data_IF_660820709657
#
_entry.id   IF_660820709657
#
_cell.length_a   1.000
_cell.length_b   1.000
_cell.length_c   1.000
_cell.angle_alpha   90.00
_cell.angle_beta   90.00
_cell.angle_gamma   90.00
#
_symmetry.space_group_name_H-M   'P 1'
#
loop_
_entity.id
_entity.type
_entity.pdbx_description
1 polymer ?
#
# COMPACT_ATOMS: atom_id res chain seq x y z
N UNK A 1 18.47 -26.23 28.59
CA UNK A 1 17.07 -25.81 28.80
C UNK A 1 16.50 -25.29 27.61
N UNK A 2 15.66 -25.92 26.93
CA UNK A 2 14.79 -25.51 25.95
C UNK A 2 13.54 -24.81 26.78
N UNK A 3 13.44 -23.83 26.48
CA UNK A 3 11.84 -22.93 27.35
C UNK A 3 11.14 -22.82 25.61
N UNK A 4 10.35 -24.25 25.94
CA UNK A 4 9.05 -24.01 24.98
C UNK A 4 8.17 -22.81 25.31
N UNK A 5 8.10 -21.81 23.98
CA UNK A 5 7.42 -20.45 24.56
C UNK A 5 5.81 -21.28 24.35
N UNK A 6 5.09 -21.22 25.09
CA UNK A 6 3.42 -21.68 25.05
C UNK A 6 3.03 -21.10 24.46
N UNK A 7 2.14 -21.78 23.43
CA UNK A 7 0.93 -20.78 22.18
C UNK A 7 -0.29 -20.39 23.14
N UNK A 8 0.20 -20.13 24.37
CA UNK A 8 -0.94 -19.78 24.77
C UNK A 8 -1.91 -18.85 25.84
N UNK A 9 -1.04 -17.53 24.97
CA UNK A 9 -1.80 -16.00 25.70
C UNK A 9 -1.43 -15.20 24.70
N UNK A 10 -1.80 -15.97 23.20
CA UNK A 10 -2.35 -14.82 22.26
C UNK A 10 -3.61 -15.02 22.14
N UNK A 11 -5.24 -14.95 22.58
CA UNK A 11 -5.94 -14.04 22.32
C UNK A 11 -6.96 -12.88 22.07
N UNK A 12 -5.26 -11.93 21.45
CA UNK A 12 -6.12 -10.66 20.56
C UNK A 12 -6.50 -10.94 19.37
N UNK A 13 -7.69 -10.70 19.13
CA UNK A 13 -8.15 -10.69 17.80
C UNK A 13 -6.76 -9.93 16.54
N UNK A 14 -6.18 -11.14 15.82
CA UNK A 14 -5.12 -10.57 15.22
C UNK A 14 -5.64 -9.97 13.33
N UNK A 15 -5.81 -8.85 13.39
CA UNK A 15 -6.29 -8.27 12.21
C UNK A 15 -4.79 -7.85 11.48
N UNK A 16 -4.75 -8.05 10.02
CA UNK A 16 -3.81 -7.49 9.37
C UNK A 16 -4.38 -6.72 8.63
N UNK A 17 -3.60 -5.25 7.92
CA UNK A 17 -3.89 -4.48 6.75
C UNK A 17 -3.20 -5.06 5.73
N UNK A 18 -4.22 -4.92 4.64
CA UNK A 18 -4.02 -5.81 3.23
C UNK A 18 -4.19 -4.23 2.54
N UNK A 19 -2.56 -3.98 1.79
CA UNK A 19 -3.03 -2.81 1.02
C UNK A 19 -2.53 -3.36 -0.75
N UNK A 20 -3.44 -2.43 -1.45
CA UNK A 20 -2.87 -2.97 -3.16
C UNK A 20 -2.47 -1.63 -3.75
N UNK A 21 -2.08 -1.48 -4.22
CA UNK A 21 -1.42 -0.24 -4.74
C UNK A 21 -1.40 -0.58 -6.43
N UNK A 22 -2.80 -0.11 -6.68
CA UNK A 22 -2.96 -0.43 -8.34
C UNK A 22 -2.48 0.92 -9.38
N UNK A 23 -2.24 0.41 -10.59
CA UNK A 23 -2.14 1.69 -11.62
C UNK A 23 -3.15 2.50 -11.17
N UNK A 24 -4.33 2.60 -11.19
CA UNK A 24 -5.80 3.28 -11.11
C UNK A 24 -6.16 3.62 -9.90
N UNK A 25 -6.01 3.08 -8.82
CA UNK A 25 -6.46 2.92 -7.17
C UNK A 25 -5.40 2.42 -6.58
N UNK A 26 -5.49 2.86 -5.08
CA UNK A 26 -5.37 2.57 -3.67
C UNK A 26 -6.10 1.13 -3.00
N UNK A 27 -6.21 0.44 -2.89
CA UNK A 27 -7.11 -0.44 -1.85
C UNK A 27 -6.58 -0.28 -0.32
N UNK A 28 -7.22 -0.48 1.03
CA UNK A 28 -6.67 -0.91 1.67
C UNK A 28 -8.00 -1.67 2.37
N UNK A 29 -7.63 -2.60 3.17
CA UNK A 29 -8.39 -3.64 3.58
C UNK A 29 -8.32 -3.87 5.24
N UNK A 30 -9.13 -4.18 6.00
CA UNK A 30 -8.57 -4.94 7.24
C UNK A 30 -9.44 -6.04 7.60
N UNK A 31 -8.44 -6.72 7.72
CA UNK A 31 -9.16 -8.91 7.66
C UNK A 31 -9.02 -9.09 8.76
N UNK A 32 -9.93 -10.23 8.78
CA UNK A 32 -9.33 -10.77 10.39
C UNK A 32 -8.84 -12.44 10.21
N UNK A 33 -8.18 -12.95 10.94
CA UNK A 33 -7.57 -14.26 11.27
C UNK A 33 -8.49 -15.54 10.20
N UNK A 34 -9.72 -15.36 9.66
CA UNK A 34 -10.49 -16.19 9.02
C UNK A 34 -10.68 -15.59 7.31
N UNK A 35 -9.81 -14.27 6.89
CA UNK A 35 -9.77 -13.98 5.75
C UNK A 35 -10.74 -13.07 5.55
N UNK A 36 -12.05 -12.65 6.85
CA UNK A 36 -12.94 -11.61 6.62
C UNK A 36 -12.61 -10.32 6.64
N UNK A 37 -12.89 -9.61 5.58
CA UNK A 37 -13.02 -8.38 5.35
C UNK A 37 -13.73 -7.46 6.20
N UNK A 38 -13.03 -6.79 7.39
CA UNK A 38 -13.80 -6.03 8.14
C UNK A 38 -14.05 -4.36 8.05
N UNK A 39 -13.10 -4.23 7.19
CA UNK A 39 -13.62 -2.50 7.06
C UNK A 39 -12.48 -2.66 5.18
N UNK A 40 -12.77 -1.34 4.69
CA UNK A 40 -12.85 -1.11 3.18
C UNK A 40 -12.51 0.17 3.14
N UNK A 41 -11.32 0.25 2.23
CA UNK A 41 -11.25 1.99 1.61
C UNK A 41 -10.51 2.02 0.05
N UNK A 42 -10.87 2.70 -0.78
CA UNK A 42 -10.26 2.67 -1.86
C UNK A 42 -10.53 3.98 -2.30
N UNK A 43 -8.94 4.44 -2.58
CA UNK A 43 -8.45 5.87 -4.01
C UNK A 43 -8.30 5.77 -4.61
N UNK A 44 -9.54 5.94 -5.64
CA UNK A 44 -9.28 6.03 -7.42
C UNK A 44 -8.80 7.42 -7.44
N UNK A 45 -7.83 7.04 -8.15
CA UNK A 45 -6.46 8.49 -8.71
C UNK A 45 -7.14 9.39 -9.71
N UNK A 46 -7.09 10.71 -9.52
CA UNK A 46 -7.61 11.63 -10.31
C UNK A 46 -6.58 11.35 -11.52
N UNK A 47 -5.69 11.29 -11.29
CA UNK A 47 -4.46 11.18 -12.16
C UNK A 47 -3.56 10.54 -11.74
N UNK A 48 -3.72 8.91 -12.48
CA UNK A 48 -2.90 7.50 -12.45
C UNK A 48 -0.75 8.03 -12.89
N UNK A 49 -0.97 8.87 -13.70
CA UNK A 49 0.50 9.10 -14.41
C UNK A 49 0.15 10.61 -15.15
N UNK A 50 1.11 11.14 -15.66
CA UNK A 50 1.46 11.98 -16.53
C UNK A 50 2.67 11.85 -17.24
N UNK A 51 2.96 12.42 -18.18
CA UNK A 51 3.41 12.41 -19.60
C UNK A 51 3.52 13.41 -20.06
N UNK A 52 5.42 13.68 -20.06
CA UNK A 52 6.00 14.71 -20.55
C UNK A 52 6.75 14.74 -22.00
N UNK A 53 6.48 13.63 -22.68
CA UNK A 53 6.14 13.17 -23.90
C UNK A 53 5.44 12.17 -24.70
N UNK A 54 5.05 12.49 -25.61
CA UNK A 54 4.23 10.60 -26.09
C UNK A 54 4.74 9.75 -25.48
N UNK A 55 3.87 8.72 -25.31
CA UNK A 55 4.45 7.50 -25.21
C UNK A 55 5.24 7.44 -23.40
N UNK A 56 5.35 8.55 -22.81
CA UNK A 56 5.75 8.45 -21.38
C UNK A 56 5.27 8.19 -20.22
N UNK A 57 4.90 7.48 -19.78
CA UNK A 57 4.07 7.42 -18.05
C UNK A 57 5.01 7.46 -17.20
N UNK A 58 4.57 8.49 -16.18
CA UNK A 58 5.43 8.80 -14.77
C UNK A 58 4.80 9.02 -13.71
N UNK A 59 4.86 8.86 -12.15
CA UNK A 59 4.23 8.99 -11.40
C UNK A 59 5.52 9.82 -10.37
N UNK A 60 4.70 10.57 -9.31
CA UNK A 60 5.46 10.84 -8.44
C UNK A 60 5.78 9.64 -6.97
N UNK A 61 6.80 9.45 -6.66
CA UNK A 61 6.66 8.28 -5.72
C UNK A 61 5.82 9.04 -4.30
N UNK A 62 5.76 9.71 -4.08
CA UNK A 62 5.00 10.94 -2.62
C UNK A 62 3.48 10.37 -3.17
N UNK A 63 3.61 10.69 -4.21
CA UNK A 63 2.01 10.53 -4.68
C UNK A 63 1.18 9.06 -3.85
N UNK A 64 2.15 8.15 -3.79
CA UNK A 64 1.30 6.49 -3.44
C UNK A 64 1.16 6.65 -1.97
N UNK A 65 2.00 7.69 -0.99
CA UNK A 65 2.38 7.34 0.48
C UNK A 65 1.26 8.28 0.78
N UNK A 66 1.05 9.23 -0.28
CA UNK A 66 -0.46 10.50 -0.01
C UNK A 66 -1.38 9.06 -0.52
N UNK A 67 -1.73 8.96 -0.77
CA UNK A 67 -3.26 8.11 -1.34
C UNK A 67 -3.03 7.03 -0.39
N UNK A 68 -2.14 6.44 0.24
CA UNK A 68 -1.99 5.55 1.50
C UNK A 68 -2.98 5.89 2.43
N UNK A 69 -2.03 7.24 2.96
CA UNK A 69 -2.42 8.35 4.22
C UNK A 69 -4.30 8.68 3.81
N UNK A 70 -4.74 9.14 2.76
CA UNK A 70 -5.98 9.05 2.44
C UNK A 70 -6.66 7.56 2.75
N UNK A 71 -6.48 6.37 2.31
CA UNK A 71 -7.00 4.76 2.26
C UNK A 71 -6.77 4.83 4.04
N UNK A 72 -5.87 5.02 4.87
CA UNK A 72 -5.91 4.89 6.14
C UNK A 72 -6.66 5.40 7.19
N UNK A 73 -6.93 7.08 6.68
CA UNK A 73 -7.58 7.88 7.40
C UNK A 73 -9.19 7.23 7.36
N UNK A 74 -9.16 7.16 5.91
CA UNK A 74 -10.72 6.54 6.19
C UNK A 74 -11.16 5.52 6.88
N UNK A 75 -9.97 4.59 6.82
CA UNK A 75 -10.24 3.28 7.62
C UNK A 75 -10.59 3.73 9.27
N UNK A 76 -9.92 5.16 9.13
CA UNK A 76 -9.57 4.85 10.67
C UNK A 76 -11.05 5.84 11.46
N UNK A 77 -11.73 6.86 10.58
CA UNK A 77 -12.84 6.98 10.11
C UNK A 77 -13.47 6.18 10.55
N UNK A 78 -13.68 5.35 9.67
CA UNK A 78 -14.55 4.32 9.63
C UNK A 78 -14.85 3.30 10.60
N UNK A 79 -13.78 2.62 11.41
CA UNK A 79 -13.76 1.69 11.87
C UNK A 79 -12.13 1.73 13.24
N UNK A 80 -12.43 2.77 13.79
CA UNK A 80 -11.13 3.13 14.70
C UNK A 80 -10.88 2.23 15.56
N UNK A 81 -11.58 1.43 15.91
CA UNK A 81 -11.34 -0.05 17.17
C UNK A 81 -10.72 -1.26 16.32
N UNK A 82 -10.33 -1.24 14.81
CA UNK A 82 -9.99 -2.07 14.21
C UNK A 82 -8.69 -2.12 13.94
N UNK A 83 -8.40 -0.71 13.49
CA UNK A 83 -6.80 -0.01 13.78
C UNK A 83 -5.64 -0.21 14.52
N UNK A 84 -6.56 -0.38 16.03
CA UNK A 84 -5.61 -0.31 17.44
C UNK A 84 -4.99 -2.30 17.53
N UNK A 85 -5.70 -2.62 16.75
CA UNK A 85 -5.77 -3.96 16.76
C UNK A 85 -5.22 -5.07 15.77
N UNK A 86 -4.81 -4.20 14.90
CA UNK A 86 -3.32 -4.65 13.23
C UNK A 86 -2.50 -4.98 13.73
N UNK A 87 -1.83 -6.35 13.95
CA UNK A 87 -0.62 -7.14 14.26
C UNK A 87 0.33 -7.32 13.39
N UNK A 88 0.25 -6.69 11.71
CA UNK A 88 0.86 -6.67 10.73
C UNK A 88 0.03 -5.94 9.44
N UNK A 89 1.52 -6.09 8.34
CA UNK A 89 0.68 -5.41 7.05
C UNK A 89 0.97 -5.70 6.23
N UNK A 90 0.30 -6.23 4.97
CA UNK A 90 0.72 -7.05 3.60
C UNK A 90 0.37 -5.79 2.46
N UNK A 91 2.00 -5.43 2.20
CA UNK A 91 1.51 -4.44 0.65
C UNK A 91 1.69 -5.74 -0.58
N UNK A 92 0.68 -5.19 -1.37
CA UNK A 92 1.20 -5.62 -2.58
C UNK A 92 1.18 -4.37 -3.62
N UNK A 93 1.99 -3.99 -4.76
CA UNK A 93 1.86 -3.29 -5.64
C UNK A 93 2.03 -3.82 -7.14
N UNK A 94 2.01 -2.93 -8.01
CA UNK A 94 2.31 -3.46 -9.44
C UNK A 94 3.40 -3.51 -9.97
N UNK A 95 3.41 -4.43 -10.71
CA UNK A 95 4.87 -5.07 -11.51
C UNK A 95 5.74 -3.73 -12.44
N UNK A 96 6.95 -3.98 -12.79
CA UNK A 96 7.63 -3.43 -13.88
C UNK A 96 7.86 -2.00 -13.69
N UNK A 97 7.83 -1.27 -12.61
CA UNK A 97 8.25 -0.12 -12.66
C UNK A 97 9.01 0.37 -11.71
N UNK A 98 9.96 1.19 -12.03
CA UNK A 98 11.65 1.88 -11.50
C UNK A 98 11.25 3.26 -10.90
N UNK A 99 11.74 3.06 -10.10
CA UNK A 99 12.69 4.52 -8.89
C UNK A 99 13.88 4.30 -8.95
N UNK A 100 14.17 5.29 -8.94
CA UNK A 100 15.67 5.46 -8.61
C UNK A 100 15.80 6.57 -7.62
N UNK A 101 16.71 5.93 -6.92
CA UNK A 101 17.27 6.65 -5.19
C UNK A 101 18.68 7.31 -5.29
N UNK A 102 18.59 8.02 -4.47
CA UNK A 102 20.17 8.81 -4.16
C UNK A 102 20.58 7.97 -2.98
N UNK A 103 21.91 8.24 -2.15
CA UNK A 103 22.30 7.00 -0.84
C UNK A 103 21.51 7.81 0.14
N UNK A 104 20.81 8.89 0.02
CA UNK A 104 19.52 9.16 1.37
C UNK A 104 18.10 8.76 0.79
N UNK A 105 18.22 7.96 -0.08
CA UNK A 105 17.01 7.21 -0.30
C UNK A 105 16.14 8.77 -1.14
N UNK A 106 16.22 9.39 -1.23
CA UNK A 106 15.55 10.66 -1.83
C UNK A 106 15.22 9.93 -3.48
N UNK A 107 14.19 10.42 -4.13
CA UNK A 107 13.97 10.41 -5.85
C UNK A 107 14.72 10.90 -6.49
N UNK A 108 15.70 10.61 -7.28
CA UNK A 108 16.29 11.33 -8.58
C UNK A 108 15.38 11.95 -9.36
N UNK A 109 14.61 10.81 -9.93
CA UNK A 109 13.43 11.57 -11.00
C UNK A 109 12.03 10.61 -10.65
N UNK A 110 11.00 11.17 -11.25
CA UNK A 110 9.77 10.64 -11.16
C UNK A 110 10.04 9.02 -11.09
N UNK A 111 8.76 8.23 -10.71
CA UNK A 111 9.06 6.87 -11.16
C UNK A 111 8.43 6.83 -13.00
N UNK A 112 8.92 5.58 -13.28
CA UNK A 112 8.88 5.19 -14.62
C UNK A 112 7.99 3.96 -14.54
N UNK A 113 6.72 3.98 -14.86
CA UNK A 113 5.21 2.75 -14.80
C UNK A 113 5.89 1.92 -15.79
N UNK A 114 5.27 0.44 -15.70
CA UNK A 114 5.47 -0.44 -16.12
C UNK A 114 4.80 0.02 -17.36
N UNK A 115 3.59 0.79 -17.75
CA UNK A 115 2.90 1.55 -19.17
C UNK A 115 3.45 2.44 -19.63
N UNK A 116 4.99 2.87 -19.60
CA UNK A 116 5.92 3.09 -20.21
C UNK A 116 6.54 2.92 -21.58
N UNK A 117 6.49 3.35 -22.85
CA UNK A 117 6.39 3.01 -23.65
C UNK A 117 8.23 3.19 -24.36
N UNK A 118 8.59 4.14 -23.84
CA UNK A 118 9.99 4.63 -24.24
C UNK A 118 11.17 3.45 -24.46
N UNK A 119 11.18 2.36 -23.39
CA UNK A 119 11.94 1.26 -23.59
C UNK A 119 11.47 0.01 -24.74
N UNK A 120 10.48 0.81 -25.84
CA UNK A 120 10.65 -0.33 -26.74
C UNK A 120 11.53 -0.58 -27.90
#
# INVERSE_FOLDING_TARGET
>A
MKTILRREDCTMSKYLLVVDIGTQSLRASIIDETGKTLSFSQQKYKEAFFSVEKGYAEQHPEFYMDELCLATKELHEKTPEYLEKISGMVMMTFRDSSLILDEDKKPLRPSILWLDQRIT
#
